data_IF_453569964918
#
_entry.id   IF_453569964918
#
_cell.length_a   1.000
_cell.length_b   1.000
_cell.length_c   1.000
_cell.angle_alpha   90.00
_cell.angle_beta   90.00
_cell.angle_gamma   90.00
#
_symmetry.space_group_name_H-M   'P 1'
#
loop_
_entity.id
_entity.type
_entity.pdbx_description
1 polymer ?
#
# COMPACT_ATOMS: atom_id res chain seq x y z
N UNK A 1 -8.80 22.60 3.19
CA UNK A 1 -9.20 21.12 1.97
C UNK A 1 -10.33 21.14 1.88
N UNK A 2 -10.42 22.09 0.52
CA UNK A 2 -12.06 21.79 -0.04
C UNK A 2 -12.72 20.75 -0.15
N UNK A 3 -14.01 20.42 0.62
CA UNK A 3 -14.82 19.18 0.70
C UNK A 3 -15.80 19.13 -0.64
N UNK A 4 -15.64 20.19 -1.62
CA UNK A 4 -16.67 20.58 -2.93
C UNK A 4 -16.76 19.06 -3.40
N UNK A 5 -17.72 19.42 -3.88
CA UNK A 5 -17.49 17.79 -5.56
C UNK A 5 -16.10 18.07 -6.31
N UNK A 6 -15.41 17.27 -6.56
CA UNK A 6 -14.41 17.48 -7.73
C UNK A 6 -15.07 17.23 -9.07
N UNK A 7 -15.11 18.87 -10.04
CA UNK A 7 -16.21 18.60 -11.05
C UNK A 7 -15.14 17.90 -12.55
N UNK A 8 -16.55 17.32 -13.18
CA UNK A 8 -15.94 16.37 -14.52
C UNK A 8 -14.70 16.42 -14.94
N UNK A 9 -14.33 17.89 -15.64
CA UNK A 9 -13.17 18.31 -15.99
C UNK A 9 -11.91 18.00 -15.36
N UNK A 10 -11.89 18.05 -14.01
CA UNK A 10 -10.47 17.76 -13.48
C UNK A 10 -10.51 16.54 -12.61
N UNK A 11 -11.42 15.05 -13.26
CA UNK A 11 -11.02 14.00 -13.06
C UNK A 11 -10.40 13.15 -14.26
N UNK A 12 -9.06 13.12 -13.78
CA UNK A 12 -7.87 12.70 -14.71
C UNK A 12 -7.09 11.59 -14.29
N UNK A 13 -7.87 10.55 -13.42
CA UNK A 13 -7.22 9.18 -13.28
C UNK A 13 -8.55 8.12 -14.34
N UNK A 14 -7.44 7.41 -14.99
CA UNK A 14 -7.84 6.78 -15.50
C UNK A 14 -7.70 5.14 -15.22
N UNK A 15 -8.43 3.72 -15.60
CA UNK A 15 -8.19 2.47 -15.08
C UNK A 15 -6.75 2.20 -14.99
N UNK A 16 -5.85 3.02 -16.00
CA UNK A 16 -4.61 2.42 -15.64
C UNK A 16 -3.38 3.05 -14.63
N UNK A 17 -4.26 4.38 -14.54
CA UNK A 17 -3.24 5.22 -12.79
C UNK A 17 -4.09 4.44 -11.60
N UNK A 18 -5.33 3.96 -11.99
CA UNK A 18 -5.59 3.04 -10.74
C UNK A 18 -4.99 1.72 -10.54
N UNK A 19 -5.05 0.88 -11.74
CA UNK A 19 -4.24 -0.59 -11.72
C UNK A 19 -2.75 -0.22 -11.34
N UNK A 20 -2.20 1.06 -11.48
CA UNK A 20 -0.56 1.24 -11.14
C UNK A 20 -0.68 1.95 -9.68
N UNK A 21 -1.59 2.14 -9.52
CA UNK A 21 -1.57 3.45 -7.79
C UNK A 21 -1.80 1.50 -7.23
N UNK A 22 -2.74 0.22 -7.47
CA UNK A 22 -3.20 -0.23 -6.63
C UNK A 22 -1.81 -1.39 -6.81
N UNK A 23 -1.60 -1.61 -7.55
CA UNK A 23 0.12 -2.18 -7.69
C UNK A 23 0.98 -2.07 -7.03
N UNK A 24 1.09 -0.78 -6.54
CA UNK A 24 2.17 -0.43 -6.15
C UNK A 24 1.72 -0.03 -4.98
N UNK A 25 0.67 -0.51 -3.99
CA UNK A 25 0.14 -0.43 -2.52
C UNK A 25 0.18 -1.86 -2.31
N UNK A 26 -0.10 -2.98 -3.11
CA UNK A 26 -0.18 -4.62 -3.60
C UNK A 26 0.97 -4.82 -3.15
N UNK A 27 2.35 -4.47 -3.95
CA UNK A 27 3.61 -4.80 -3.54
C UNK A 27 4.20 -4.26 -2.33
N UNK A 28 3.93 -4.71 -1.61
CA UNK A 28 4.44 -4.44 0.17
C UNK A 28 4.87 -5.71 0.94
N UNK A 29 5.64 -5.53 1.79
CA UNK A 29 5.94 -6.57 2.99
C UNK A 29 4.85 -7.48 3.65
N UNK A 30 3.57 -6.31 3.83
CA UNK A 30 2.41 -7.34 4.52
C UNK A 30 1.83 -8.06 3.92
N UNK A 31 1.75 -8.14 2.53
CA UNK A 31 1.57 -9.22 1.54
C UNK A 31 2.49 -10.76 1.57
N UNK A 32 3.42 -10.40 1.84
CA UNK A 32 4.79 -11.18 2.03
C UNK A 32 4.42 -12.30 3.34
N UNK A 33 4.46 -11.28 4.30
CA UNK A 33 3.72 -11.56 5.51
C UNK A 33 2.31 -12.43 5.73
N UNK A 34 1.37 -11.86 5.10
CA UNK A 34 0.02 -12.50 4.72
C UNK A 34 0.43 -13.77 3.70
N UNK A 35 0.72 -14.57 2.58
CA UNK A 35 1.89 -15.14 2.36
C UNK A 35 2.35 -16.24 2.81
N UNK A 36 3.50 -15.91 4.08
CA UNK A 36 3.60 -16.26 4.51
C UNK A 36 3.03 -17.61 5.53
N UNK A 37 1.68 -16.88 6.31
CA UNK A 37 1.04 -17.43 7.17
C UNK A 37 0.06 -18.42 6.38
N UNK A 38 -0.38 -18.02 4.68
CA UNK A 38 -1.15 -19.15 4.27
C UNK A 38 -0.07 -20.25 3.93
N UNK A 39 1.61 -20.40 3.73
CA UNK A 39 1.78 -21.43 3.60
C UNK A 39 1.88 -22.67 3.62
N UNK A 40 1.45 -22.56 5.40
CA UNK A 40 1.12 -24.01 5.93
C UNK A 40 -0.20 -25.16 5.01
N UNK A 41 -1.32 -23.90 4.09
CA UNK A 41 -2.23 -24.88 3.19
C UNK A 41 -1.64 -25.76 2.10
N UNK A 42 -0.40 -24.83 1.85
CA UNK A 42 0.46 -25.69 0.37
C UNK A 42 -0.26 -24.41 -0.39
N UNK A 43 0.56 -24.95 -1.81
CA UNK A 43 0.70 -23.40 -2.75
C UNK A 43 -0.72 -23.46 -3.55
N UNK A 44 -1.78 -24.57 -4.11
CA UNK A 44 -3.20 -24.23 -4.66
C UNK A 44 -3.74 -23.59 -3.45
N UNK A 45 -4.53 -24.48 -2.31
CA UNK A 45 -4.98 -23.93 -1.10
C UNK A 45 -4.89 -22.39 -1.09
N UNK A 46 -3.29 -21.74 -0.62
CA UNK A 46 -3.03 -20.80 -0.27
C UNK A 46 -3.55 -19.71 -1.22
N UNK A 47 -2.89 -20.07 -3.05
CA UNK A 47 -3.80 -19.47 -4.20
C UNK A 47 -4.85 -18.96 -3.82
N UNK A 48 -5.81 -19.95 -4.08
CA UNK A 48 -7.38 -19.67 -3.95
C UNK A 48 -7.67 -19.25 -3.16
N UNK A 49 -7.19 -18.94 -1.51
CA UNK A 49 -7.61 -18.57 -0.31
C UNK A 49 -7.50 -17.21 -0.64
N UNK A 50 -6.09 -16.32 -1.36
CA UNK A 50 -5.97 -15.71 -1.54
C UNK A 50 -6.87 -14.77 -2.69
N UNK A 51 -7.04 -15.51 -3.88
CA UNK A 51 -8.13 -14.73 -4.54
C UNK A 51 -9.43 -14.56 -4.37
N UNK A 52 -10.32 -15.78 -3.73
CA UNK A 52 -11.02 -15.71 -2.91
C UNK A 52 -11.50 -14.45 -1.76
N UNK A 53 -10.28 -14.07 -1.22
CA UNK A 53 -10.31 -13.51 -0.15
C UNK A 53 -10.37 -11.92 -1.08
N UNK A 54 -9.27 -11.58 -1.60
CA UNK A 54 -9.30 -10.79 -2.52
C UNK A 54 -10.80 -10.05 -3.38
N UNK A 55 -11.28 -11.46 -4.15
CA UNK A 55 -12.65 -10.89 -4.94
C UNK A 55 -13.63 -10.38 -3.94
N UNK A 56 -14.12 -11.14 -2.45
CA UNK A 56 -15.19 -10.85 -1.35
C UNK A 56 -14.22 -9.05 -1.21
N UNK A 57 -13.07 -8.85 -0.64
CA UNK A 57 -12.88 -7.65 0.01
C UNK A 57 -12.66 -6.62 -1.20
N UNK A 58 -12.12 -6.68 -2.64
CA UNK A 58 -12.18 -5.90 -3.67
C UNK A 58 -13.11 -5.26 -3.35
N UNK A 59 -14.54 -6.48 -3.66
CA UNK A 59 -16.00 -6.17 -4.44
C UNK A 59 -16.46 -5.35 -2.93
N UNK A 60 -16.20 -5.60 -1.99
CA UNK A 60 -17.01 -4.36 -1.02
C UNK A 60 -16.37 -2.91 -1.21
N UNK A 61 -15.10 -2.89 -1.43
CA UNK A 61 -14.38 -1.74 -1.13
C UNK A 61 -14.69 -1.16 -2.84
N UNK A 62 -14.80 -1.41 -3.81
CA UNK A 62 -15.31 -1.27 -5.09
C UNK A 62 -16.85 -0.30 -5.32
N UNK A 63 -17.81 -1.31 -4.46
CA UNK A 63 -19.01 -0.60 -4.12
C UNK A 63 -18.96 0.29 -3.52
N UNK A 64 -17.91 1.05 -1.92
CA UNK A 64 -17.53 2.49 -1.94
C UNK A 64 -16.94 3.45 -2.81
N UNK A 65 -16.05 2.57 -3.60
CA UNK A 65 -15.29 3.57 -4.53
C UNK A 65 -16.50 4.26 -5.81
N UNK A 66 -17.52 3.07 -6.28
CA UNK A 66 -18.61 4.04 -7.15
C UNK A 66 -18.85 4.92 -6.61
N UNK A 67 -19.70 5.12 -5.70
CA UNK A 67 -19.96 6.40 -5.02
C UNK A 67 -19.38 7.94 -4.96
N UNK A 68 -17.93 7.41 -4.51
CA UNK A 68 -16.77 8.41 -4.68
C UNK A 68 -16.77 8.98 -6.40
N UNK A 69 -17.15 7.72 -7.40
CA UNK A 69 -16.27 7.96 -8.38
C UNK A 69 -17.44 8.98 -9.18
N UNK A 70 -18.62 8.28 -8.85
CA UNK A 70 -20.06 9.22 -9.67
C UNK A 70 -19.92 10.47 -9.46
N UNK A 71 -20.49 10.90 -8.18
CA UNK A 71 -20.55 11.87 -7.50
C UNK A 71 -19.12 12.79 -7.32
N UNK A 72 -17.83 12.04 -7.56
CA UNK A 72 -16.92 13.15 -7.04
C UNK A 72 -16.64 14.02 -5.72
N UNK A 73 -16.90 13.40 -4.99
CA UNK A 73 -16.97 13.52 -3.35
C UNK A 73 -16.25 12.53 -2.43
N UNK A 74 -15.33 13.21 -1.59
CA UNK A 74 -14.36 12.57 -0.52
C UNK A 74 -15.24 11.44 0.26
N UNK A 75 -14.17 10.12 0.47
CA UNK A 75 -14.84 8.80 1.34
C UNK A 75 -15.97 9.43 2.33
N UNK A 76 -15.04 10.13 3.29
CA UNK A 76 -16.03 10.80 4.60
C UNK A 76 -16.85 11.53 4.20
N UNK A 77 -17.28 11.99 2.72
CA UNK A 77 -18.70 12.81 2.71
C UNK A 77 -19.09 11.83 2.18
N UNK A 78 -19.09 10.38 1.55
CA UNK A 78 -19.92 9.58 1.35
C UNK A 78 -20.81 8.69 1.81
N UNK A 79 -20.20 8.40 3.66
CA UNK A 79 -20.52 8.19 4.31
C UNK A 79 -21.93 9.13 5.46
N UNK A 80 -22.08 10.25 5.06
CA UNK A 80 -22.82 11.20 5.52
C UNK A 80 -24.68 10.44 5.07
N UNK A 81 -24.85 10.06 4.23
CA UNK A 81 -25.69 9.74 4.05
C UNK A 81 -26.57 8.52 5.35
N UNK A 82 -25.87 7.73 5.99
CA UNK A 82 -25.91 6.43 6.53
C UNK A 82 -25.67 7.07 8.17
N UNK A 83 -25.15 7.83 8.23
CA UNK A 83 -24.65 8.56 9.56
C UNK A 83 -24.89 9.89 10.07
N UNK A 84 -25.50 10.79 9.48
CA UNK A 84 -25.53 12.34 9.49
C UNK A 84 -24.20 13.02 9.66
N UNK A 85 -24.42 14.28 9.35
CA UNK A 85 -23.32 15.13 9.20
C UNK A 85 -22.43 14.71 10.22
N UNK A 86 -22.76 15.12 11.55
CA UNK A 86 -21.72 14.78 13.00
C UNK A 86 -21.26 13.49 12.92
N UNK A 87 -22.32 12.18 12.63
CA UNK A 87 -21.75 10.71 12.87
C UNK A 87 -20.85 10.81 11.81
N UNK A 88 -20.84 11.54 10.65
CA UNK A 88 -19.05 11.06 9.66
C UNK A 88 -17.88 11.55 10.04
N UNK A 89 -18.02 11.85 11.26
CA UNK A 89 -16.68 12.35 12.10
C UNK A 89 -16.06 11.10 13.07
N UNK A 90 -16.80 10.19 13.23
CA UNK A 90 -16.43 9.20 14.04
C UNK A 90 -15.69 7.91 12.66
N UNK A 91 -16.23 7.95 11.46
CA UNK A 91 -15.54 7.02 10.68
C UNK A 91 -14.34 8.23 10.12
N UNK A 92 -14.65 9.46 10.05
CA UNK A 92 -12.75 9.96 9.72
C UNK A 92 -11.88 9.97 10.96
N UNK A 93 -12.51 10.00 12.46
CA UNK A 93 -11.45 9.97 13.51
C UNK A 93 -10.73 8.31 13.53
N UNK A 94 -11.52 7.46 12.99
CA UNK A 94 -10.92 5.76 13.01
C UNK A 94 -10.42 5.88 12.11
N UNK A 95 -10.37 6.36 10.78
CA UNK A 95 -9.72 6.50 9.63
C UNK A 95 -8.92 7.17 9.72
N UNK A 96 -8.34 8.56 10.52
CA UNK A 96 -6.91 8.92 11.13
C UNK A 96 -6.39 8.13 11.72
N UNK A 97 -6.60 7.58 12.76
CA UNK A 97 -6.30 6.61 13.67
C UNK A 97 -5.66 5.34 13.33
N UNK A 98 -6.50 4.81 11.97
CA UNK A 98 -6.28 3.41 10.97
C UNK A 98 -4.89 4.31 10.18
N UNK A 99 -5.18 5.04 9.69
CA UNK A 99 -3.66 6.37 8.88
C UNK A 99 -2.70 5.75 9.56
N UNK A 100 -2.60 6.68 10.89
CA UNK A 100 -1.32 6.43 11.84
C UNK A 100 -0.79 5.40 12.14
N UNK A 101 -1.15 4.16 12.49
CA UNK A 101 -1.05 3.14 12.69
C UNK A 101 -0.52 2.43 10.98
N UNK A 102 -1.03 2.65 10.36
CA UNK A 102 -0.47 2.40 8.89
C UNK A 102 0.77 2.99 8.23
N UNK A 103 0.70 3.94 8.83
CA UNK A 103 2.10 4.76 8.21
C UNK A 103 3.57 4.50 9.19
N UNK A 104 2.99 4.32 10.97
CA UNK A 104 3.79 3.78 11.72
C UNK A 104 4.54 2.43 10.99
N UNK A 105 3.91 1.62 11.13
CA UNK A 105 4.25 0.42 10.76
C UNK A 105 5.13 -0.15 9.62
N UNK A 106 4.85 1.05 8.58
CA UNK A 106 5.88 1.21 7.01
C UNK A 106 6.98 2.12 7.49
N UNK A 107 7.05 2.82 8.28
CA UNK A 107 8.43 3.50 9.04
C UNK A 107 9.12 2.58 9.69
N UNK A 108 8.72 1.92 10.79
CA UNK A 108 9.18 0.41 11.54
C UNK A 108 9.94 -1.10 10.37
N UNK A 109 9.04 -0.84 9.31
CA UNK A 109 9.29 -1.79 8.40
C UNK A 109 10.99 -1.35 7.67
N UNK A 110 10.60 -0.11 7.04
CA UNK A 110 11.51 0.25 6.40
C UNK A 110 12.58 0.87 7.44
N UNK A 111 12.47 1.57 8.17
CA UNK A 111 13.36 1.56 9.40
C UNK A 111 14.67 0.25 9.27
N UNK A 112 13.79 -0.74 10.06
CA UNK A 112 14.52 -1.89 9.85
C UNK A 112 15.39 -2.54 8.75
N UNK A 113 14.99 -2.33 7.73
CA UNK A 113 15.38 -3.08 6.08
C UNK A 113 16.79 -1.86 6.19
N UNK A 114 16.41 -0.38 6.49
CA UNK A 114 17.65 0.54 6.11
C UNK A 114 18.79 0.01 7.16
N UNK A 115 18.22 -0.18 8.57
CA UNK A 115 19.25 -0.49 9.16
C UNK A 115 19.95 -1.93 9.26
N UNK A 116 19.34 -2.71 8.58
CA UNK A 116 19.78 -4.22 8.09
C UNK A 116 20.96 -3.82 6.91
N UNK A 117 20.24 -3.21 6.07
CA UNK A 117 21.75 -2.45 5.05
C UNK A 117 23.28 -1.65 5.78
N UNK A 118 22.71 -1.21 7.00
CA UNK A 118 24.22 -0.36 7.29
C UNK A 118 24.74 -1.05 8.43
N UNK A 119 24.10 -2.26 8.65
CA UNK A 119 25.34 -3.49 9.45
C UNK A 119 26.66 -3.31 9.18
N UNK A 120 26.77 -3.74 7.89
CA UNK A 120 28.20 -3.80 7.23
C UNK A 120 29.19 -2.70 8.12
N UNK A 121 28.44 -1.23 7.62
CA UNK A 121 29.03 -0.13 7.83
C UNK A 121 29.01 0.29 9.68
N UNK A 122 28.42 -0.25 10.01
CA UNK A 122 28.12 0.08 12.09
C UNK A 122 27.78 1.20 11.74
N UNK A 123 27.54 1.73 13.40
CA UNK A 123 27.61 3.16 14.28
C UNK A 123 26.11 3.20 13.73
N UNK A 124 25.71 4.24 13.29
CA UNK A 124 24.28 5.12 13.36
C UNK A 124 23.81 4.67 12.17
N UNK A 125 24.29 4.13 11.16
CA UNK A 125 23.73 3.38 10.26
C UNK A 125 22.95 2.22 10.59
N UNK A 126 23.64 1.51 11.26
CA UNK A 126 23.08 0.21 12.09
C UNK A 126 21.73 0.62 12.61
N UNK A 127 21.48 1.74 13.10
CA UNK A 127 20.04 1.91 14.16
C UNK A 127 19.09 2.25 13.29
N UNK A 128 17.97 1.16 13.99
CA UNK A 128 16.85 1.08 13.46
C UNK A 128 16.29 2.78 13.27
N UNK A 129 16.31 3.05 14.73
CA UNK A 129 15.57 4.41 15.21
C UNK A 129 16.23 5.57 14.36
N UNK A 130 17.43 5.67 13.42
CA UNK A 130 18.33 6.27 12.47
C UNK A 130 17.57 6.50 11.25
N UNK A 131 16.97 5.17 11.00
CA UNK A 131 16.43 5.17 9.60
C UNK A 131 15.36 5.22 9.94
N UNK A 132 14.12 5.05 10.72
CA UNK A 132 12.64 5.35 11.25
C UNK A 132 12.89 7.15 10.92
N UNK A 133 13.60 7.69 12.20
CA UNK A 133 13.22 9.47 11.74
C UNK A 133 13.94 9.55 10.38
N UNK A 134 14.79 9.36 9.64
CA UNK A 134 15.59 10.14 8.42
C UNK A 134 14.17 9.18 7.15
N UNK A 135 13.83 8.43 7.25
CA UNK A 135 12.65 7.74 6.34
C UNK A 135 11.43 9.19 6.50
N UNK A 136 11.20 9.07 8.18
CA UNK A 136 9.68 9.94 8.42
C UNK A 136 9.84 10.99 7.78
N UNK A 137 11.25 11.88 8.26
CA UNK A 137 11.10 13.27 8.42
C UNK A 137 11.19 13.13 6.55
N UNK A 138 12.08 12.33 5.84
CA UNK A 138 11.81 12.39 4.41
C UNK A 138 10.45 12.52 3.60
N UNK A 139 10.12 11.30 3.98
CA UNK A 139 8.55 11.48 3.57
C UNK A 139 7.48 12.56 3.89
N UNK A 140 8.18 12.69 5.15
CA UNK A 140 7.08 14.56 5.36
C UNK A 140 7.54 15.65 4.40
N UNK A 141 8.62 15.82 4.37
CA UNK A 141 9.15 17.15 3.14
C UNK A 141 8.77 16.59 1.84
N UNK A 142 8.50 15.35 1.63
CA UNK A 142 8.21 15.09 0.03
C UNK A 142 6.68 15.20 -0.11
N UNK A 143 6.16 14.95 1.13
CA UNK A 143 4.37 15.25 1.48
C UNK A 143 4.24 16.49 1.29
N UNK A 144 5.33 17.49 1.59
CA UNK A 144 4.73 18.94 1.71
C UNK A 144 5.75 20.01 0.44
N UNK A 145 6.02 19.29 -0.36
CA UNK A 145 6.81 19.96 -1.45
C UNK A 145 6.99 19.14 -2.61
N UNK A 146 5.68 18.27 -2.75
CA UNK A 146 5.90 17.49 -4.12
C UNK A 146 4.38 17.96 -5.06
N UNK A 147 4.75 18.08 -6.00
CA UNK A 147 3.78 18.63 -6.95
C UNK A 147 2.76 17.51 -7.70
N UNK A 148 1.63 17.23 -8.00
CA UNK A 148 0.75 16.24 -8.72
C UNK A 148 1.84 15.48 -9.58
N UNK A 149 2.09 16.23 -10.46
CA UNK A 149 3.23 15.47 -11.83
C UNK A 149 4.41 14.47 -11.35
N UNK A 150 5.09 14.89 -9.98
CA UNK A 150 6.31 14.79 -9.89
C UNK A 150 5.88 13.40 -9.21
N UNK A 151 4.68 13.55 -8.34
CA UNK A 151 3.91 12.39 -7.90
C UNK A 151 4.17 11.08 -8.45
N UNK A 152 3.59 11.06 -9.93
CA UNK A 152 2.56 10.27 -10.77
C UNK A 152 4.26 9.58 -11.51
N UNK A 153 5.08 10.49 -12.02
CA UNK A 153 6.10 10.18 -12.33
C UNK A 153 7.14 8.82 -11.62
N UNK A 154 6.87 9.24 -10.25
CA UNK A 154 7.57 8.64 -9.31
C UNK A 154 6.96 6.98 -9.22
N UNK A 155 5.91 7.66 -8.86
CA UNK A 155 5.07 6.24 -8.60
C UNK A 155 5.05 5.10 -9.84
N UNK A 156 4.76 5.48 -11.37
CA UNK A 156 4.65 4.77 -12.34
C UNK A 156 6.12 3.84 -12.14
N UNK A 157 7.32 4.91 -11.85
CA UNK A 157 8.51 3.77 -11.77
C UNK A 157 9.12 3.21 -10.45
N UNK A 158 8.72 3.88 -9.66
CA UNK A 158 8.09 2.73 -8.59
C UNK A 158 7.62 1.53 -8.74
N UNK A 159 6.78 1.28 -9.22
CA UNK A 159 5.71 -0.02 -9.09
C UNK A 159 6.35 -0.51 -10.31
N UNK A 160 6.92 -0.05 -11.26
CA UNK A 160 7.85 -0.86 -12.38
C UNK A 160 9.05 -1.54 -11.81
N UNK A 161 9.76 -0.88 -11.25
CA UNK A 161 10.83 -1.47 -9.87
C UNK A 161 10.43 -2.41 -9.68
N UNK A 162 9.58 -2.35 -8.52
CA UNK A 162 9.30 -3.50 -7.68
C UNK A 162 8.36 -4.44 -8.38
N UNK A 163 7.85 -4.20 -9.48
CA UNK A 163 7.19 -5.41 -10.31
C UNK A 163 8.94 -6.57 -10.83
N UNK A 164 10.11 -5.73 -11.03
CA UNK A 164 11.07 -5.97 -11.55
C UNK A 164 11.37 -6.89 -10.33
N UNK A 165 11.86 -6.35 -8.88
CA UNK A 165 12.13 -7.04 -7.98
C UNK A 165 11.71 -8.20 -7.78
N UNK A 166 10.28 -8.15 -7.58
CA UNK A 166 9.36 -9.15 -7.58
C UNK A 166 9.53 -10.64 -8.78
N UNK A 167 9.77 -10.27 -9.52
CA UNK A 167 9.83 -11.39 -10.23
C UNK A 167 11.09 -11.95 -10.32
N UNK A 168 12.32 -10.76 -10.16
CA UNK A 168 13.36 -11.50 -9.76
C UNK A 168 13.26 -12.48 -8.54
N UNK A 169 13.05 -12.17 -7.48
CA UNK A 169 12.69 -13.03 -6.39
C UNK A 169 11.97 -14.20 -6.98
N UNK A 170 11.08 -13.98 -7.20
CA UNK A 170 9.95 -15.52 -7.66
C UNK A 170 10.77 -16.08 -8.21
N UNK A 171 11.77 -16.01 -9.60
CA UNK A 171 12.52 -16.78 -10.36
C UNK A 171 13.66 -17.21 -9.03
N UNK A 172 14.24 -16.20 -8.51
CA UNK A 172 15.45 -17.10 -7.31
C UNK A 172 15.02 -17.81 -6.76
N UNK A 173 13.55 -18.10 -5.95
CA UNK A 173 13.09 -18.40 -5.13
C UNK A 173 12.67 -20.07 -5.57
N UNK A 174 12.22 -20.25 -7.12
CA UNK A 174 11.62 -21.38 -7.51
C UNK A 174 13.32 -22.09 -7.99
N UNK A 175 14.03 -21.55 -8.68
CA UNK A 175 15.75 -21.64 -8.96
C UNK A 175 16.53 -22.00 -8.24
N UNK A 176 16.31 -21.85 -6.74
CA UNK A 176 17.01 -22.52 -5.22
C UNK A 176 16.75 -23.46 -4.65
N UNK A 177 15.30 -24.20 -5.45
CA UNK A 177 14.79 -25.37 -4.66
C UNK A 177 15.20 -26.13 -4.86
N UNK A 178 16.03 -27.02 -4.37
CA UNK A 178 16.51 -28.28 -4.84
C UNK A 178 15.43 -29.29 -4.94
N UNK A 179 15.38 -29.83 -6.57
CA UNK A 179 14.41 -30.62 -6.56
C UNK A 179 13.78 -31.33 -5.73
N UNK A 180 12.17 -30.64 -4.85
CA UNK A 180 11.87 -31.35 -3.81
C UNK A 180 11.68 -32.74 -4.11
N UNK A 181 12.11 -34.29 -3.61
CA UNK A 181 12.12 -35.30 -3.62
C UNK A 181 10.53 -35.62 -3.59
N UNK A 182 10.31 -36.43 -4.72
CA UNK A 182 9.56 -37.26 -4.76
C UNK A 182 9.23 -38.47 -3.81
N UNK A 183 8.98 -37.96 -2.78
CA UNK A 183 8.43 -39.33 -1.73
C UNK A 183 7.29 -39.13 -1.15
#
# INVERSE_FOLDING_TARGET
MDIRPVPASERNLAGRDFFLLWAGVAISLAEIWAGGFLAPMGFWCGLWAILLGHLIGNTLMALGGVIGSDHGIMSMVSVRPAFGLRGSNLAAVLNIIQLIGWAAIMLIIGGRAGAALGKPVGGILASDAFWVITIGAGTLLWALWTGKTAWKILQNVSVLALLLVVAAMTWVAFGGLPAASAA
#
